data_IF_399848295696
#
_entry.id   IF_399848295696
#
_cell.length_a   1.000
_cell.length_b   1.000
_cell.length_c   1.000
_cell.angle_alpha   90.00
_cell.angle_beta   90.00
_cell.angle_gamma   90.00
#
_symmetry.space_group_name_H-M   'P 1'
#
loop_
_entity.id
_entity.type
_entity.pdbx_description
1 polymer ?
#
# COMPACT_ATOMS: atom_id res chain seq x y z
N UNK A 1 -4.02 -27.22 12.37
CA UNK A 1 -3.61 -25.23 12.77
C UNK A 1 -4.08 -24.95 11.33
N UNK A 2 -4.23 -24.99 10.43
CA UNK A 2 -4.51 -24.76 9.11
C UNK A 2 -5.80 -24.49 8.53
N UNK A 3 -7.11 -25.74 9.36
CA UNK A 3 -8.36 -25.78 9.55
C UNK A 3 -8.60 -24.40 10.53
N UNK A 4 -7.88 -23.82 11.48
CA UNK A 4 -8.62 -23.11 12.96
C UNK A 4 -7.63 -21.63 12.46
N UNK A 5 -6.93 -21.36 11.40
CA UNK A 5 -6.39 -20.30 11.24
C UNK A 5 -6.24 -19.90 10.06
N UNK A 6 -7.13 -20.15 8.76
CA UNK A 6 -6.71 -19.70 7.80
C UNK A 6 -6.60 -18.92 7.10
N UNK A 7 -6.49 -17.81 7.71
CA UNK A 7 -6.14 -16.04 7.37
C UNK A 7 -4.45 -15.93 7.04
N UNK A 8 -3.89 -16.69 8.61
CA UNK A 8 -2.85 -16.72 8.82
C UNK A 8 -1.97 -17.43 7.82
N UNK A 9 -2.33 -18.82 7.73
CA UNK A 9 -2.00 -19.49 6.61
C UNK A 9 -2.11 -19.25 5.24
N UNK A 10 -2.14 -18.15 4.62
CA UNK A 10 -2.61 -18.16 3.43
C UNK A 10 -3.31 -18.96 2.21
N UNK A 11 -4.93 -19.70 3.59
CA UNK A 11 -5.15 -20.87 2.87
C UNK A 11 -6.42 -19.64 2.10
N UNK A 12 -6.90 -19.23 2.27
CA UNK A 12 -7.78 -18.02 1.24
C UNK A 12 -7.25 -17.51 0.19
N UNK A 13 -7.33 -18.51 -0.73
CA UNK A 13 -6.84 -18.27 -2.01
C UNK A 13 -7.66 -16.78 -2.66
N UNK A 14 -6.64 -16.22 -2.72
CA UNK A 14 -6.99 -14.64 -3.73
C UNK A 14 -8.03 -13.68 -2.98
N UNK A 15 -7.87 -12.70 -2.46
CA UNK A 15 -7.67 -11.51 -2.51
C UNK A 15 -8.83 -10.92 -1.64
N UNK A 16 -10.10 -11.76 -1.17
CA UNK A 16 -11.44 -11.75 -1.21
C UNK A 16 -11.10 -11.59 0.32
N UNK A 17 -11.74 -10.85 0.91
CA UNK A 17 -11.97 -11.47 2.28
C UNK A 17 -13.41 -11.99 2.67
N UNK A 18 -13.04 -13.22 2.42
CA UNK A 18 -14.12 -14.32 2.42
C UNK A 18 -15.41 -13.91 3.25
N UNK A 19 -16.72 -13.84 2.43
CA UNK A 19 -17.69 -13.14 3.00
C UNK A 19 -18.22 -13.70 4.10
N UNK A 20 -17.96 -14.49 5.06
CA UNK A 20 -18.32 -15.52 6.21
C UNK A 20 -18.96 -14.92 7.62
N UNK A 21 -19.57 -15.62 8.46
CA UNK A 21 -20.35 -15.07 9.74
C UNK A 21 -18.83 -15.84 10.49
N UNK A 22 -18.66 -14.44 11.70
CA UNK A 22 -17.44 -14.70 12.29
C UNK A 22 -17.87 -15.64 14.16
N UNK A 23 -19.59 -15.40 14.09
CA UNK A 23 -19.68 -16.08 15.50
C UNK A 23 -21.01 -16.96 15.06
N UNK A 24 -20.94 -17.99 15.90
CA UNK A 24 -21.93 -19.09 15.83
C UNK A 24 -23.39 -19.37 15.42
N UNK A 25 -23.16 -17.99 16.25
CA UNK A 25 -25.37 -17.61 16.20
C UNK A 25 -25.55 -16.88 15.45
N UNK A 26 -24.62 -16.73 14.90
CA UNK A 26 -25.24 -15.37 13.59
C UNK A 26 -26.27 -15.47 12.82
N UNK A 27 -26.61 -16.97 12.51
CA UNK A 27 -28.07 -17.25 12.07
C UNK A 27 -29.05 -17.00 12.82
N UNK A 28 -28.95 -17.48 14.19
CA UNK A 28 -30.09 -17.26 14.83
C UNK A 28 -30.41 -15.26 15.20
N UNK A 29 -29.43 -14.70 15.18
CA UNK A 29 -29.13 -13.45 15.51
C UNK A 29 -30.01 -12.72 14.27
N UNK A 30 -29.56 -13.35 12.83
CA UNK A 30 -30.65 -12.44 12.19
C UNK A 30 -31.74 -13.17 11.70
N UNK A 31 -31.90 -14.42 12.16
CA UNK A 31 -33.39 -14.43 12.50
C UNK A 31 -34.56 -14.02 13.66
N UNK A 32 -33.65 -12.95 14.06
CA UNK A 32 -34.18 -12.07 15.76
C UNK A 32 -34.18 -10.65 14.53
N UNK A 33 -33.68 -10.64 13.88
CA UNK A 33 -33.83 -9.29 12.92
C UNK A 33 -32.56 -8.30 13.56
N UNK A 34 -31.68 -8.90 14.27
CA UNK A 34 -30.71 -7.67 14.89
C UNK A 34 -29.56 -7.28 13.58
N UNK A 35 -30.03 -7.89 12.32
CA UNK A 35 -29.79 -7.22 11.26
C UNK A 35 -30.06 -5.70 10.99
N UNK A 36 -31.13 -5.53 11.59
CA UNK A 36 -31.56 -4.29 11.76
C UNK A 36 -31.18 -3.39 12.90
N UNK A 37 -32.18 -4.53 13.78
CA UNK A 37 -32.01 -3.56 15.38
C UNK A 37 -30.33 -3.21 15.89
N UNK A 38 -29.25 -3.87 15.96
CA UNK A 38 -27.89 -3.85 16.27
C UNK A 38 -27.08 -4.15 14.68
N UNK A 39 -27.45 -3.46 13.56
CA UNK A 39 -26.39 -3.65 12.58
C UNK A 39 -24.89 -3.11 12.53
N UNK A 40 -24.55 -2.35 13.51
CA UNK A 40 -23.27 -2.16 13.79
C UNK A 40 -22.44 -3.54 14.28
N UNK A 41 -22.87 -4.09 14.98
CA UNK A 41 -22.09 -5.30 15.33
C UNK A 41 -22.20 -6.45 13.96
N UNK A 42 -23.90 -6.94 13.79
CA UNK A 42 -24.14 -7.87 12.81
C UNK A 42 -23.44 -7.29 11.59
N UNK A 43 -23.32 -6.69 10.73
CA UNK A 43 -22.56 -6.17 9.96
C UNK A 43 -21.05 -6.55 9.60
N UNK A 44 -20.80 -6.25 11.13
CA UNK A 44 -18.95 -6.81 11.23
C UNK A 44 -18.72 -8.17 11.39
N UNK A 45 -19.89 -8.78 12.27
CA UNK A 45 -19.70 -9.99 12.49
C UNK A 45 -19.93 -11.29 12.25
N UNK A 46 -21.49 -10.74 11.43
CA UNK A 46 -22.42 -11.81 10.87
C UNK A 46 -22.55 -11.30 9.20
N UNK A 47 -21.68 -10.85 8.45
CA UNK A 47 -22.49 -10.18 6.78
C UNK A 47 -22.73 -10.96 6.42
N UNK A 48 -22.61 -12.59 6.33
CA UNK A 48 -23.20 -13.54 5.74
C UNK A 48 -24.83 -13.66 6.33
N UNK A 49 -24.65 -13.82 7.18
CA UNK A 49 -26.90 -14.06 7.99
C UNK A 49 -27.04 -12.83 7.83
N UNK A 50 -26.16 -11.65 7.29
CA UNK A 50 -26.76 -10.62 7.12
C UNK A 50 -27.47 -10.26 5.37
N UNK A 51 -26.98 -11.11 4.85
CA UNK A 51 -27.42 -10.77 3.56
C UNK A 51 -26.20 -9.85 3.08
N UNK A 52 -25.21 -9.38 3.15
CA UNK A 52 -24.31 -8.40 3.02
C UNK A 52 -23.32 -9.28 1.88
N UNK A 53 -22.96 -10.42 2.28
CA UNK A 53 -22.55 -11.04 1.15
C UNK A 53 -22.92 -10.84 -0.33
N UNK A 54 -22.99 -10.17 -1.35
CA UNK A 54 -23.32 -10.18 -2.55
C UNK A 54 -22.43 -10.34 -3.82
N UNK A 55 -21.37 -11.25 -3.51
CA UNK A 55 -20.58 -11.76 -4.21
C UNK A 55 -20.85 -12.86 -5.46
N UNK A 56 -20.76 -12.67 -6.42
CA UNK A 56 -20.72 -14.15 -7.56
C UNK A 56 -19.87 -15.05 -6.92
N UNK A 57 -20.37 -16.26 -6.41
CA UNK A 57 -19.61 -17.60 -5.96
C UNK A 57 -18.03 -17.28 -6.46
N UNK A 58 -16.91 -18.27 -5.52
CA UNK A 58 -15.67 -18.39 -5.77
C UNK A 58 -15.56 -19.12 -7.24
N UNK A 59 -16.66 -18.98 -8.28
CA UNK A 59 -15.51 -19.41 -9.64
C UNK A 59 -15.51 -18.47 -10.29
N UNK A 60 -15.66 -17.12 -10.37
CA UNK A 60 -15.09 -15.91 -11.41
C UNK A 60 -13.43 -15.51 -11.04
N UNK A 61 -13.46 -15.85 -9.58
CA UNK A 61 -11.90 -15.83 -8.84
C UNK A 61 -10.87 -16.99 -9.33
N UNK A 62 -11.58 -18.00 -9.15
CA UNK A 62 -10.72 -19.42 -9.99
C UNK A 62 -10.25 -18.43 -11.57
N UNK A 63 -10.84 -18.02 -11.88
CA UNK A 63 -10.88 -17.87 -13.64
C UNK A 63 -10.08 -16.46 -13.79
N UNK A 64 -9.49 -15.84 -12.61
CA UNK A 64 -9.04 -14.41 -12.71
C UNK A 64 -9.74 -13.12 -13.09
N UNK A 65 -11.11 -13.46 -13.24
CA UNK A 65 -11.43 -11.86 -13.69
C UNK A 65 -11.88 -11.68 -12.31
N UNK A 66 -11.27 -11.01 -11.78
CA UNK A 66 -12.07 -10.32 -10.59
C UNK A 66 -12.59 -8.48 -10.78
N UNK A 67 -13.51 -7.95 -10.44
CA UNK A 67 -14.09 -6.68 -11.27
C UNK A 67 -14.51 -6.00 -9.30
N UNK A 68 -14.09 -4.63 -9.71
CA UNK A 68 -14.67 -3.80 -8.79
C UNK A 68 -16.26 -4.04 -8.42
N UNK A 69 -16.90 -5.00 -8.90
CA UNK A 69 -18.37 -5.08 -8.73
C UNK A 69 -18.36 -6.42 -7.51
N UNK A 70 -17.40 -6.82 -7.60
CA UNK A 70 -17.21 -8.21 -6.65
C UNK A 70 -16.81 -8.03 -5.21
N UNK A 71 -16.66 -6.44 -4.80
CA UNK A 71 -16.21 -5.86 -3.49
C UNK A 71 -17.37 -5.86 -2.78
N UNK A 72 -18.19 -6.44 -2.08
CA UNK A 72 -18.86 -6.09 -1.60
C UNK A 72 -18.96 -5.42 -0.11
N UNK A 73 -17.80 -5.39 0.90
CA UNK A 73 -17.72 -5.09 1.74
C UNK A 73 -16.17 -5.25 1.70
N UNK A 74 -15.80 -3.70 1.90
CA UNK A 74 -14.40 -3.00 1.82
C UNK A 74 -13.97 -2.69 2.86
N UNK A 75 -12.91 -2.88 3.77
CA UNK A 75 -12.50 -2.43 4.81
C UNK A 75 -11.79 -0.87 4.85
N UNK A 76 -11.86 0.41 5.39
CA UNK A 76 -11.41 1.16 5.06
C UNK A 76 -10.03 1.16 5.35
N UNK A 77 -9.72 0.20 6.48
CA UNK A 77 -8.04 -0.01 6.97
C UNK A 77 -7.27 -1.06 5.79
N UNK A 78 -6.34 -0.19 5.93
CA UNK A 78 -5.27 -0.64 4.80
C UNK A 78 -4.66 -2.57 5.69
N UNK A 79 -4.90 -2.88 4.60
CA UNK A 79 -3.81 -4.59 5.12
C UNK A 79 -2.43 -4.28 4.97
N UNK A 80 -1.81 -3.51 6.22
CA UNK A 80 -0.12 -3.81 6.41
C UNK A 80 0.84 -5.01 7.17
N UNK A 81 0.04 -5.76 7.56
CA UNK A 81 0.16 -7.28 7.80
C UNK A 81 1.75 -7.51 7.16
N UNK A 82 1.93 -7.62 5.95
CA UNK A 82 3.08 -8.10 5.65
C UNK A 82 4.01 -6.80 4.85
N UNK A 83 3.55 -5.66 5.24
CA UNK A 83 4.62 -4.77 4.60
C UNK A 83 4.71 -3.44 5.73
N UNK A 84 5.60 -2.71 6.55
CA UNK A 84 5.74 -2.16 7.70
C UNK A 84 6.34 -0.94 6.37
N UNK A 85 5.18 0.08 7.05
CA UNK A 85 4.75 1.53 6.59
C UNK A 85 6.06 2.52 7.31
N UNK A 86 7.15 3.00 6.00
CA UNK A 86 8.31 3.60 6.13
C UNK A 86 8.16 5.05 7.04
N UNK A 87 9.03 5.42 8.36
CA UNK A 87 8.88 6.59 9.00
C UNK A 87 9.68 7.61 8.34
N UNK A 88 9.37 9.28 8.28
CA UNK A 88 10.86 9.57 8.46
C UNK A 88 11.50 9.58 9.11
N UNK A 89 11.74 9.08 10.30
CA UNK A 89 13.08 8.55 10.93
C UNK A 89 14.02 7.38 10.72
N UNK A 90 13.07 6.74 10.70
CA UNK A 90 13.72 5.30 9.24
C UNK A 90 14.27 5.82 8.06
N UNK A 91 13.92 6.42 7.34
CA UNK A 91 14.66 6.95 6.31
C UNK A 91 15.81 7.87 6.73
N UNK A 92 15.90 8.93 7.85
CA UNK A 92 17.00 9.26 8.09
C UNK A 92 17.58 8.70 8.76
N UNK A 93 17.48 7.43 9.72
CA UNK A 93 18.54 6.32 10.02
C UNK A 93 19.68 5.96 9.24
N UNK A 94 18.65 5.54 8.09
CA UNK A 94 18.77 4.59 6.97
C UNK A 94 20.15 5.60 6.22
N UNK A 95 19.95 6.87 5.73
CA UNK A 95 20.66 7.67 5.02
C UNK A 95 21.91 7.92 6.02
N UNK A 96 21.62 8.35 6.99
CA UNK A 96 23.12 8.23 8.19
C UNK A 96 23.87 7.49 8.26
N UNK A 97 23.01 6.24 8.01
CA UNK A 97 24.36 4.79 8.32
C UNK A 97 24.75 4.50 6.56
N UNK A 98 23.69 4.47 5.99
CA UNK A 98 24.29 3.53 4.81
C UNK A 98 24.09 4.35 3.07
N UNK A 99 23.89 5.59 3.13
CA UNK A 99 23.91 6.65 2.08
C UNK A 99 22.67 6.45 1.42
N UNK A 100 21.86 5.82 1.77
CA UNK A 100 20.84 5.74 0.98
C UNK A 100 19.03 5.25 1.60
N UNK A 101 18.56 5.73 1.15
CA UNK A 101 17.21 5.20 1.71
C UNK A 101 16.53 4.29 1.40
N UNK A 102 15.87 3.22 3.16
CA UNK A 102 15.44 2.32 3.02
C UNK A 102 14.80 1.18 1.85
N UNK A 103 14.94 0.05 1.39
CA UNK A 103 14.18 -0.50 0.39
C UNK A 103 13.05 -0.83 0.83
N UNK A 104 11.68 -0.66 0.25
CA UNK A 104 10.49 -0.61 0.24
C UNK A 104 10.36 -2.18 -0.25
N UNK A 105 9.62 -3.10 0.78
CA UNK A 105 9.63 -4.29 0.03
C UNK A 105 8.27 -4.07 -0.93
N UNK A 106 8.37 -5.50 -1.95
CA UNK A 106 7.83 -5.83 -2.58
C UNK A 106 5.86 -6.12 -2.20
N UNK A 107 5.46 -5.19 -2.38
CA UNK A 107 4.03 -5.82 -1.93
C UNK A 107 3.19 -6.79 -3.08
N UNK A 108 1.75 -7.54 -2.56
CA UNK A 108 1.29 -8.14 -3.48
C UNK A 108 -0.45 -7.30 -3.31
N UNK A 109 -0.44 -6.56 -4.14
CA UNK A 109 -1.72 -5.87 -4.20
C UNK A 109 -2.40 -7.00 -3.97
N UNK A 110 -2.86 -7.89 -4.65
CA UNK A 110 -3.88 -8.55 -4.85
C UNK A 110 -4.40 -9.15 -3.40
N UNK A 111 -3.65 -8.94 -2.73
CA UNK A 111 -4.12 -9.76 -1.28
C UNK A 111 -5.05 -8.77 -0.48
N UNK A 112 -5.64 -7.88 -0.84
CA UNK A 112 -6.48 -6.19 -0.70
C UNK A 112 -6.52 -5.28 -1.85
N UNK A 113 -7.16 -6.63 -2.81
CA UNK A 113 -7.62 -5.40 -4.29
C UNK A 113 -8.75 -4.70 -3.86
N UNK A 114 -9.60 -5.47 -3.54
CA UNK A 114 -10.95 -4.52 -3.03
C UNK A 114 -10.47 -3.18 -2.25
N UNK A 115 -9.80 -3.18 -0.81
CA UNK A 115 -9.00 -2.03 -0.83
C UNK A 115 -8.52 -0.92 -1.65
N UNK A 116 -7.32 -1.63 -2.30
CA UNK A 116 -7.21 -1.13 -3.52
C UNK A 116 -7.94 -0.09 -4.68
N UNK A 117 -8.89 -0.86 -5.29
CA UNK A 117 -9.78 -0.54 -6.23
C UNK A 117 -10.80 0.59 -5.27
N UNK A 118 -10.86 1.01 -4.42
CA UNK A 118 -11.68 1.48 -3.69
C UNK A 118 -10.92 2.79 -3.04
N UNK A 119 -9.75 2.58 -1.99
CA UNK A 119 -8.89 3.41 -1.64
C UNK A 119 -7.81 3.46 -2.41
N UNK A 120 -6.91 4.99 -1.62
CA UNK A 120 -5.57 5.15 -1.86
C UNK A 120 -4.77 4.76 -1.03
N UNK A 121 -3.87 3.84 -0.63
CA UNK A 121 -2.95 3.78 0.06
C UNK A 121 -2.35 5.12 0.37
N UNK A 122 -1.51 5.22 1.87
CA UNK A 122 -1.37 6.63 2.47
C UNK A 122 0.19 6.75 2.01
N UNK A 123 0.90 5.76 1.48
CA UNK A 123 2.27 5.93 0.94
C UNK A 123 1.94 5.98 -0.66
N UNK A 124 1.21 5.70 -1.15
CA UNK A 124 0.63 5.66 -2.21
C UNK A 124 1.07 4.01 -3.40
N UNK A 125 1.36 2.87 -2.44
CA UNK A 125 1.81 1.86 -2.80
C UNK A 125 0.41 0.89 -3.58
N UNK A 126 0.36 0.40 -4.56
CA UNK A 126 -0.08 -0.20 -5.38
C UNK A 126 -1.58 0.68 -5.91
N UNK A 127 -1.22 1.87 -6.15
CA UNK A 127 -1.68 2.86 -7.69
C UNK A 127 -1.36 2.19 -8.67
N UNK A 128 -0.49 1.45 -8.97
CA UNK A 128 -0.69 0.69 -10.17
C UNK A 128 0.08 -0.92 -9.65
N UNK A 129 -0.81 -1.79 -10.40
CA UNK A 129 -1.29 -3.05 -9.64
C UNK A 129 -0.20 -4.09 -9.94
N UNK A 130 0.67 -3.67 -11.47
CA UNK A 130 1.61 -3.94 -12.14
C UNK A 130 2.77 -3.74 -11.43
N UNK A 131 3.23 -2.71 -11.11
CA UNK A 131 4.68 -2.28 -10.49
C UNK A 131 3.71 -1.51 -9.05
N UNK A 132 3.90 -1.97 -8.41
CA UNK A 132 2.98 -1.36 -7.03
C UNK A 132 3.66 0.05 -6.18
N UNK A 133 5.50 -0.52 -6.57
CA UNK A 133 5.95 0.56 -5.67
C UNK A 133 5.89 2.11 -6.24
N UNK A 134 5.81 1.94 -7.83
CA UNK A 134 5.41 2.87 -8.95
C UNK A 134 4.93 4.36 -8.13
N UNK A 135 5.32 5.18 -8.16
CA UNK A 135 4.65 6.62 -6.99
C UNK A 135 4.64 6.29 -6.00
N UNK A 136 4.95 5.56 -5.51
CA UNK A 136 4.83 5.63 -4.09
C UNK A 136 6.30 6.04 -2.89
N UNK A 137 5.81 6.56 -1.83
CA UNK A 137 6.89 7.50 -1.22
C UNK A 137 7.84 6.91 -0.96
N UNK A 138 9.06 7.47 -0.58
CA UNK A 138 10.81 7.17 0.16
C UNK A 138 11.05 6.24 -1.20
N UNK A 139 10.25 6.30 -2.34
CA UNK A 139 11.41 5.90 -3.53
C UNK A 139 11.89 7.22 -4.38
N UNK A 140 13.35 6.20 -4.78
CA UNK A 140 13.55 7.55 -5.59
C UNK A 140 12.94 8.08 -6.87
N UNK A 141 13.72 9.68 -7.26
CA UNK A 141 12.98 9.88 -7.88
C UNK A 141 13.10 9.81 -9.73
N UNK A 142 12.49 9.21 -10.35
CA UNK A 142 12.65 8.93 -12.30
C UNK A 142 13.52 9.82 -12.67
N UNK A 143 14.80 10.03 -12.84
CA UNK A 143 15.74 10.27 -14.18
C UNK A 143 15.15 9.90 -15.31
N UNK A 144 15.41 11.35 -16.25
CA UNK A 144 14.79 11.35 -17.09
C UNK A 144 16.05 11.25 -18.18
N UNK A 145 17.24 12.05 -17.68
CA UNK A 145 18.58 11.99 -18.16
C UNK A 145 19.31 11.67 -16.92
N UNK A 146 20.31 11.16 -17.12
CA UNK A 146 21.94 10.45 -16.73
C UNK A 146 22.01 11.84 -15.27
N UNK A 147 22.42 11.68 -14.55
CA UNK A 147 22.81 12.62 -13.64
C UNK A 147 24.31 13.68 -13.96
N UNK A 148 24.37 14.49 -13.59
CA UNK A 148 25.54 15.92 -13.76
C UNK A 148 26.15 15.71 -12.40
N UNK A 149 27.26 15.27 -12.03
CA UNK A 149 27.70 15.65 -10.86
C UNK A 149 29.49 16.08 -11.29
N UNK A 150 29.69 17.08 -10.08
CA UNK A 150 31.17 17.75 -10.54
C UNK A 150 32.43 16.68 -10.16
N UNK A 151 32.17 15.51 -9.50
CA UNK A 151 32.55 13.94 -9.18
C UNK A 151 32.09 13.22 -9.81
N UNK A 152 31.10 13.01 -10.39
CA UNK A 152 30.29 12.05 -11.45
C UNK A 152 29.45 11.08 -10.01
N UNK A 153 29.31 11.47 -9.19
CA UNK A 153 29.10 10.41 -7.62
C UNK A 153 27.46 11.22 -7.45
N UNK A 154 28.37 12.51 -6.80
CA UNK A 154 27.28 13.19 -5.85
C UNK A 154 27.61 14.46 -5.17
N UNK A 155 28.87 14.79 -5.88
CA UNK A 155 29.02 16.41 -5.56
C UNK A 155 28.39 17.21 -6.78
N UNK A 156 27.44 17.77 -6.15
CA UNK A 156 26.87 18.96 -6.64
C UNK A 156 27.45 20.05 -7.88
N UNK A 157 27.22 20.26 -8.63
CA UNK A 157 28.00 21.27 -9.78
C UNK A 157 28.32 22.53 -9.27
N UNK A 158 29.93 22.92 -9.37
CA UNK A 158 30.62 23.88 -9.07
C UNK A 158 31.00 23.77 -7.78
N UNK A 159 31.22 22.99 -7.00
CA UNK A 159 31.90 22.90 -5.56
C UNK A 159 33.25 22.22 -5.87
N UNK A 160 33.58 21.67 -6.52
CA UNK A 160 34.99 21.38 -6.72
C UNK A 160 35.91 22.24 -7.80
N UNK A 161 35.44 23.41 -8.52
CA UNK A 161 35.54 24.33 -9.22
C UNK A 161 35.79 25.90 -8.31
N UNK A 162 35.10 25.56 -7.24
CA UNK A 162 35.04 26.64 -5.85
C UNK A 162 36.22 26.11 -5.05
N UNK A 163 36.42 24.97 -5.09
CA UNK A 163 37.88 24.58 -4.23
C UNK A 163 39.41 24.67 -4.88
N UNK A 164 39.43 24.55 -6.00
CA UNK A 164 40.27 24.90 -7.04
C UNK A 164 40.73 26.24 -7.77
N UNK A 165 39.93 26.96 -7.64
CA UNK A 165 39.92 28.09 -8.78
C UNK A 165 39.31 29.41 -7.86
N UNK A 166 39.90 30.11 -6.24
CA UNK A 166 38.95 31.12 -6.01
C UNK A 166 38.96 32.33 -6.73
N UNK A 167 37.84 31.74 -7.65
CA UNK A 167 37.41 32.85 -8.69
C UNK A 167 36.88 32.55 -9.64
N UNK A 168 35.67 33.44 -9.55
CA UNK A 168 34.41 33.96 -10.47
C UNK A 168 33.94 32.80 -11.55
N UNK A 169 32.88 31.84 -10.34
CA UNK A 169 31.42 31.31 -10.75
C UNK A 169 30.35 32.43 -10.04
N UNK A 170 29.84 32.61 -10.95
CA UNK A 170 28.33 33.57 -10.61
C UNK A 170 27.41 32.74 -9.36
N UNK A 171 27.42 33.34 -8.25
CA UNK A 171 26.61 32.07 -7.02
C UNK A 171 25.27 32.35 -7.10
N UNK A 172 24.46 31.34 -7.03
CA UNK A 172 23.44 31.38 -7.57
C UNK A 172 22.79 32.66 -6.78
N UNK A 173 23.07 33.79 -5.68
CA UNK A 173 22.77 34.67 -5.48
C UNK A 173 22.67 36.31 -6.12
N UNK A 174 23.92 35.58 -7.43
CA UNK A 174 24.26 36.53 -8.68
C UNK A 174 23.01 36.53 -9.36
N UNK A 175 22.71 35.84 -9.88
CA UNK A 175 22.19 35.26 -10.88
C UNK A 175 20.64 35.70 -10.76
N UNK A 176 20.05 35.65 -9.33
CA UNK A 176 18.99 36.04 -8.90
C UNK A 176 18.75 37.64 -8.46
N UNK A 177 19.63 38.70 -8.53
CA UNK A 177 19.52 39.90 -8.48
C UNK A 177 19.25 40.66 -9.72
N UNK A 178 17.63 41.11 -9.53
CA UNK A 178 17.03 41.77 -10.33
C UNK A 178 17.72 43.54 -10.19
#
# INVERSE_FOLDING_TARGET
MRDHCPVSCDVCTNGSSVCVDRHRLCDFWASMKECETNAVWMLVNCPRSCKLCKGASAKRAELGIFEESDCTFVSTHEDTTIRRTISTSDVRVSNNAFGCSPALTRPNCNKNLCYHLKFRTLDGTCNNLEKPLFGAAFMPLARLKEPVYDDKMAAPVGILFFKFYRGNTPSDKIMFRH
#
